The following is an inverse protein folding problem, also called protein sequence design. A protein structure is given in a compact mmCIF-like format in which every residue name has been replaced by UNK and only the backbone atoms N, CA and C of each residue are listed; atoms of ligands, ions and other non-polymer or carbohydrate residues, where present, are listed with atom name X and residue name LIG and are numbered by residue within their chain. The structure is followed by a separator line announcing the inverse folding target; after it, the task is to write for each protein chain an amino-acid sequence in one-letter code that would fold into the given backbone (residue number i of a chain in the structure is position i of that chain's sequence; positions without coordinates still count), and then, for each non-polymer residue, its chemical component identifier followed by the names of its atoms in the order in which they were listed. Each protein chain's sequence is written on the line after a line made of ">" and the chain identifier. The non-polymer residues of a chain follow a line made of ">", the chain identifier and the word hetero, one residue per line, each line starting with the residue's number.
data_IF_885532658815
#
_entry.id   IF_885532658815
#
_cell.length_a   1.000
_cell.length_b   1.000
_cell.length_c   1.000
_cell.angle_alpha   90.00
_cell.angle_beta   90.00
_cell.angle_gamma   90.00
#
_symmetry.space_group_name_H-M   'P 1'
#
loop_
_entity.id
_entity.type
_entity.pdbx_description
1 polymer ?
#
# COMPACT_ATOMS: atom_id res chain seq x y z
N UNK A 1 -23.72 -29.41 1.28
CA UNK A 1 -23.18 -29.78 0.24
C UNK A 1 -23.69 -28.82 -1.08
N UNK A 2 -24.19 -27.59 -1.50
CA UNK A 2 -24.92 -26.53 -2.29
C UNK A 2 -23.73 -25.55 -2.86
N UNK A 3 -23.07 -26.45 -3.90
CA UNK A 3 -22.21 -25.58 -4.59
C UNK A 3 -23.09 -24.59 -5.80
N UNK A 4 -22.45 -23.34 -5.60
CA UNK A 4 -23.15 -22.26 -5.52
C UNK A 4 -22.07 -21.60 -6.85
N UNK A 5 -21.53 -22.19 -8.16
CA UNK A 5 -20.88 -21.75 -9.10
C UNK A 5 -21.01 -19.93 -9.41
N UNK A 6 -20.21 -19.53 -8.54
CA UNK A 6 -20.46 -17.48 -8.89
C UNK A 6 -19.73 -17.34 -10.36
N UNK A 7 -20.70 -17.11 -11.67
CA UNK A 7 -20.46 -17.17 -13.23
C UNK A 7 -19.68 -15.97 -13.07
N UNK A 8 -18.27 -15.66 -13.28
CA UNK A 8 -17.28 -15.11 -14.11
C UNK A 8 -17.96 -14.11 -15.16
N UNK A 9 -18.29 -13.04 -15.26
CA UNK A 9 -19.36 -12.24 -15.85
C UNK A 9 -18.02 -11.61 -16.98
N UNK A 10 -17.95 -12.42 -18.35
CA UNK A 10 -16.93 -11.40 -19.25
C UNK A 10 -17.68 -10.33 -19.68
N UNK A 11 -16.90 -8.93 -19.35
CA UNK A 11 -17.46 -7.94 -20.34
C UNK A 11 -17.20 -7.92 -21.77
N UNK A 12 -18.08 -8.52 -22.28
CA UNK A 12 -17.79 -7.44 -24.30
C UNK A 12 -17.18 -6.32 -24.51
N UNK A 13 -16.40 -5.90 -24.68
CA UNK A 13 -16.68 -4.71 -25.36
C UNK A 13 -17.01 -4.46 -26.48
N UNK A 14 -17.90 -3.54 -26.59
CA UNK A 14 -18.37 -2.82 -27.61
C UNK A 14 -18.38 -1.91 -27.97
N UNK A 15 -17.01 -1.72 -28.96
CA UNK A 15 -16.25 0.03 -29.49
C UNK A 15 -17.36 0.24 -30.10
N UNK A 16 -18.10 1.57 -29.64
CA UNK A 16 -18.99 2.35 -30.12
C UNK A 16 -18.12 3.46 -31.05
N UNK A 17 -17.67 3.08 -32.47
CA UNK A 17 -17.29 4.26 -33.56
C UNK A 17 -18.49 4.63 -33.92
N UNK A 18 -18.55 6.19 -32.97
CA UNK A 18 -18.82 7.81 -33.84
C UNK A 18 -18.03 8.48 -33.98
N UNK A 19 -18.90 8.64 -35.61
CA UNK A 19 -18.28 9.73 -36.73
C UNK A 19 -18.68 11.01 -36.47
N UNK A 20 -17.41 12.05 -37.47
CA UNK A 20 -17.64 13.46 -37.21
C UNK A 20 -18.29 14.30 -37.18
N UNK A 21 -18.81 15.40 -36.63
CA UNK A 21 -19.67 16.30 -37.50
C UNK A 21 -18.55 17.50 -36.76
N UNK A 22 -18.14 18.45 -37.85
CA UNK A 22 -17.91 19.67 -38.18
C UNK A 22 -19.22 20.51 -38.46
N UNK A 23 -19.33 21.09 -37.87
CA UNK A 23 -19.79 22.98 -37.79
C UNK A 23 -19.46 23.70 -37.49
N UNK A 24 -18.42 24.70 -38.32
CA UNK A 24 -18.05 26.08 -37.53
C UNK A 24 -19.09 26.86 -37.70
N UNK A 25 -19.61 28.40 -37.20
CA UNK A 25 -19.84 29.30 -37.30
C UNK A 25 -19.42 30.51 -35.94
N UNK A 26 -18.86 31.51 -36.61
CA UNK A 26 -18.88 32.85 -35.78
C UNK A 26 -19.68 33.96 -35.76
N UNK A 27 -19.52 34.41 -34.26
CA UNK A 27 -20.14 35.70 -34.28
C UNK A 27 -19.13 36.53 -32.98
N UNK A 28 -18.39 37.50 -32.84
CA UNK A 28 -18.43 39.28 -32.41
C UNK A 28 -19.80 39.01 -31.56
N UNK A 29 -19.47 39.88 -30.54
CA UNK A 29 -18.53 40.87 -29.77
C UNK A 29 -19.14 42.04 -28.83
N UNK A 30 -18.58 42.79 -28.47
CA UNK A 30 -18.61 44.32 -27.80
C UNK A 30 -19.21 43.48 -26.40
N UNK A 31 -18.91 44.61 -25.18
CA UNK A 31 -18.38 45.42 -24.96
C UNK A 31 -18.34 45.97 -23.46
N UNK A 32 -17.25 46.55 -22.81
CA UNK A 32 -17.52 47.27 -21.74
C UNK A 32 -17.46 46.70 -20.13
N UNK A 33 -16.54 47.19 -19.54
CA UNK A 33 -16.75 47.49 -17.87
C UNK A 33 -15.34 47.52 -17.11
N UNK A 34 -14.81 48.50 -17.35
CA UNK A 34 -13.16 48.60 -16.22
C UNK A 34 -14.05 48.94 -15.04
N UNK A 35 -14.26 48.04 -13.77
CA UNK A 35 -14.01 48.60 -12.54
C UNK A 35 -12.92 48.08 -11.25
N UNK A 36 -12.36 48.97 -11.31
CA UNK A 36 -11.44 49.60 -9.85
C UNK A 36 -10.70 47.66 -8.94
N UNK A 37 -9.46 47.90 -8.97
CA UNK A 37 -8.84 47.96 -7.78
C UNK A 37 -9.33 48.48 -6.23
N UNK A 38 -9.02 48.03 -5.17
CA UNK A 38 -8.72 48.69 -4.09
C UNK A 38 -7.25 47.47 -3.48
N UNK A 39 -6.39 48.18 -3.23
CA UNK A 39 -5.24 47.66 -2.23
C UNK A 39 -5.12 48.28 -0.96
N UNK A 40 -4.64 47.89 -0.32
CA UNK A 40 -4.60 46.87 1.05
C UNK A 40 -4.96 47.91 2.64
N UNK A 41 -5.79 46.97 3.10
CA UNK A 41 -5.26 47.80 4.22
C UNK A 41 -4.39 46.88 5.52
N UNK A 42 -3.17 47.62 6.07
CA UNK A 42 -2.03 47.07 6.72
C UNK A 42 -2.81 47.56 8.22
N UNK A 43 -2.97 46.36 8.51
CA UNK A 43 -3.39 46.00 10.58
C UNK A 43 -1.98 45.15 11.02
N UNK A 44 -1.29 45.97 11.93
CA UNK A 44 -0.17 45.95 12.74
C UNK A 44 -0.15 44.76 14.01
N UNK A 45 0.43 43.62 14.19
CA UNK A 45 1.36 43.40 14.84
C UNK A 45 0.56 43.23 16.38
N UNK A 46 0.60 42.09 16.91
CA UNK A 46 1.44 41.50 18.46
C UNK A 46 0.95 40.55 18.87
N UNK A 47 2.59 39.65 18.90
CA UNK A 47 2.59 39.00 20.52
C UNK A 47 3.03 37.39 19.89
N UNK A 48 3.67 36.76 20.53
CA UNK A 48 4.73 35.89 21.25
C UNK A 48 4.49 34.50 21.46
N UNK A 49 5.39 33.88 21.80
CA UNK A 49 5.86 32.67 22.73
C UNK A 49 6.35 31.48 21.27
N UNK A 50 7.35 31.29 21.05
CA UNK A 50 8.40 30.46 20.92
C UNK A 50 8.49 29.36 22.15
N UNK A 51 8.23 28.20 22.33
CA UNK A 51 9.02 27.18 23.28
C UNK A 51 7.93 25.60 23.44
N UNK A 52 8.96 24.71 22.71
CA UNK A 52 8.83 23.44 22.90
C UNK A 52 8.25 22.69 24.15
N UNK A 53 7.18 21.69 23.47
CA UNK A 53 6.71 20.79 24.78
C UNK A 53 7.11 19.61 23.98
N UNK A 54 7.95 19.10 25.30
CA UNK A 54 8.04 17.59 25.40
C UNK A 54 6.74 16.68 26.40
N UNK A 55 6.50 15.82 26.36
CA UNK A 55 5.50 15.19 27.00
C UNK A 55 6.41 14.69 28.26
N UNK A 56 6.10 15.02 29.33
CA UNK A 56 6.50 14.31 31.36
C UNK A 56 7.04 12.80 30.51
N UNK A 57 7.93 12.42 30.88
CA UNK A 57 7.95 11.14 32.08
C UNK A 57 7.52 10.88 32.90
N UNK A 58 6.56 9.91 33.45
CA UNK A 58 6.51 9.32 34.88
C UNK A 58 7.25 8.57 35.32
N UNK A 59 8.26 9.33 35.98
CA UNK A 59 9.12 7.81 36.63
C UNK A 59 9.23 7.30 38.14
N UNK A 60 9.37 6.69 38.70
CA UNK A 60 9.93 6.87 40.07
C UNK A 60 9.30 6.37 41.48
N UNK A 61 8.20 5.15 41.69
CA UNK A 61 8.11 4.69 43.12
C UNK A 61 8.49 3.12 43.00
N UNK A 62 9.99 3.56 43.75
CA UNK A 62 11.13 2.94 44.44
C UNK A 62 10.02 1.75 45.97
N UNK A 63 10.11 0.54 45.83
CA UNK A 63 10.98 0.17 46.86
C UNK A 63 10.76 -1.21 47.30
N UNK A 64 12.22 -1.90 47.97
CA UNK A 64 12.62 -3.20 47.83
C UNK A 64 11.86 -3.89 48.42
N UNK A 65 12.09 -4.84 47.86
CA UNK A 65 12.37 -6.35 49.13
C UNK A 65 13.23 -7.15 48.34
N UNK A 66 14.17 -7.94 49.35
CA UNK A 66 14.93 -8.94 49.24
C UNK A 66 14.97 -10.45 49.55
N UNK A 67 15.51 -11.01 49.14
CA UNK A 67 15.60 -12.11 49.95
C UNK A 67 16.13 -12.85 48.60
N UNK A 68 17.80 -13.61 49.17
CA UNK A 68 18.18 -14.92 49.12
C UNK A 68 17.63 -16.25 49.56
N UNK A 69 18.09 -16.86 48.56
CA UNK A 69 18.30 -18.64 48.79
C UNK A 69 19.06 -19.36 48.16
N UNK A 70 20.07 -19.57 48.49
CA UNK A 70 21.55 -20.55 48.04
C UNK A 70 20.73 -22.14 48.15
N UNK A 71 21.41 -22.75 47.26
CA UNK A 71 21.97 -23.94 47.16
C UNK A 71 22.49 -25.08 46.19
N UNK A 72 23.68 -25.78 45.85
CA UNK A 72 24.29 -26.52 45.42
C UNK A 72 23.48 -27.44 45.08
N UNK A 73 24.17 -28.62 43.80
CA UNK A 73 24.17 -29.62 43.81
C UNK A 73 25.35 -29.62 42.46
N UNK A 74 26.07 -30.75 43.06
CA UNK A 74 27.33 -30.66 41.78
C UNK A 74 26.91 -31.81 41.46
N UNK A 75 27.96 -32.74 40.37
CA UNK A 75 28.27 -34.22 39.78
C UNK A 75 27.38 -34.75 38.74
N UNK A 76 27.33 -35.32 37.77
CA UNK A 76 28.95 -36.22 37.19
C UNK A 76 29.20 -36.37 35.91
N UNK A 77 29.93 -36.68 35.23
CA UNK A 77 30.36 -37.75 34.79
C UNK A 77 30.14 -37.74 33.09
N UNK A 78 31.35 -37.25 32.53
CA UNK A 78 31.37 -37.99 30.66
C UNK A 78 31.24 -39.49 30.42
N UNK A 79 30.54 -39.63 29.76
CA UNK A 79 31.23 -40.98 28.80
C UNK A 79 31.42 -40.64 27.11
N UNK A 80 32.99 -41.04 26.63
CA UNK A 80 33.44 -40.77 25.16
C UNK A 80 32.43 -41.90 24.15
N UNK A 81 32.15 -41.33 22.70
CA UNK A 81 32.61 -42.45 22.07
C UNK A 81 33.01 -42.01 20.79
N UNK A 82 34.35 -42.08 20.17
CA UNK A 82 35.41 -41.78 19.46
C UNK A 82 34.57 -42.87 18.28
N UNK A 83 34.95 -42.88 17.12
CA UNK A 83 34.88 -43.76 15.64
C UNK A 83 33.93 -43.62 14.52
N UNK A 84 34.46 -42.97 13.53
CA UNK A 84 35.82 -43.54 12.75
C UNK A 84 35.45 -43.06 11.52
N UNK A 85 36.36 -42.66 10.58
CA UNK A 85 36.93 -42.58 9.63
C UNK A 85 36.19 -42.73 7.99
N UNK A 86 36.00 -42.19 7.07
CA UNK A 86 35.56 -42.61 5.74
C UNK A 86 36.65 -41.69 5.10
N UNK A 87 37.60 -41.28 4.39
CA UNK A 87 37.85 -40.78 3.37
C UNK A 87 37.23 -41.64 1.95
N UNK A 88 37.31 -40.54 0.92
CA UNK A 88 36.76 -41.25 -0.03
C UNK A 88 37.03 -40.07 -1.04
N UNK A 89 38.10 -39.81 -2.25
CA UNK A 89 39.08 -39.59 -2.88
C UNK A 89 37.99 -38.86 -4.14
N UNK A 90 38.75 -37.66 -4.83
CA UNK A 90 38.47 -36.86 -5.88
C UNK A 90 37.94 -37.71 -7.67
N UNK A 91 37.16 -37.07 -8.13
CA UNK A 91 37.78 -37.19 -9.49
C UNK A 91 36.85 -36.48 -10.82
N UNK A 92 37.01 -35.29 -11.00
CA UNK A 92 37.07 -34.83 -12.54
C UNK A 92 35.74 -34.20 -13.33
N UNK A 93 35.64 -33.44 -13.22
CA UNK A 93 35.10 -32.82 -14.42
C UNK A 93 34.65 -33.35 -15.56
N UNK A 94 33.73 -33.20 -16.03
CA UNK A 94 33.53 -32.39 -17.68
C UNK A 94 31.93 -32.44 -17.67
N UNK A 95 31.65 -30.99 -18.90
CA UNK A 95 31.16 -30.32 -19.44
C UNK A 95 30.12 -31.27 -19.61
N UNK A 96 28.82 -30.87 -19.80
CA UNK A 96 27.59 -30.45 -20.63
C UNK A 96 26.33 -28.84 -20.49
N UNK A 97 26.75 -28.12 -21.60
CA UNK A 97 25.79 -27.10 -21.57
C UNK A 97 24.63 -27.21 -21.51
N UNK A 98 23.82 -26.50 -21.07
CA UNK A 98 22.13 -26.33 -21.42
C UNK A 98 22.11 -24.68 -20.19
N UNK A 99 22.28 -23.97 -19.70
CA UNK A 99 21.81 -22.83 -18.79
C UNK A 99 20.52 -22.48 -19.55
N UNK A 100 19.63 -22.79 -18.81
CA UNK A 100 18.50 -22.35 -19.45
C UNK A 100 18.78 -20.73 -19.32
N UNK A 101 18.19 -20.33 -20.52
CA UNK A 101 17.47 -18.77 -20.26
C UNK A 101 17.31 -18.15 -18.91
N UNK A 102 18.09 -17.52 -18.35
CA UNK A 102 18.01 -16.92 -17.09
C UNK A 102 17.03 -15.97 -17.77
N UNK A 103 16.13 -16.02 -17.28
CA UNK A 103 14.89 -14.71 -17.10
C UNK A 103 15.07 -14.27 -15.88
N UNK A 104 15.70 -13.27 -15.92
CA UNK A 104 15.51 -12.54 -14.83
C UNK A 104 14.15 -12.13 -14.27
N UNK A 105 13.61 -13.07 -13.37
CA UNK A 105 12.87 -13.40 -12.51
C UNK A 105 13.04 -13.87 -11.16
N UNK A 106 12.97 -12.05 -10.33
CA UNK A 106 13.56 -11.61 -9.12
C UNK A 106 13.37 -12.86 -8.33
N UNK A 107 14.05 -13.21 -8.03
CA UNK A 107 14.09 -14.65 -6.77
C UNK A 107 14.32 -13.68 -5.43
N UNK A 108 13.45 -13.88 -5.05
CA UNK A 108 13.22 -13.55 -3.61
C UNK A 108 12.43 -11.58 -2.66
N UNK A 109 12.94 -10.93 -3.60
CA UNK A 109 12.41 -9.65 -2.98
C UNK A 109 10.57 -9.74 -3.26
N UNK A 110 10.38 -9.61 -2.00
CA UNK A 110 9.04 -9.30 -1.48
C UNK A 110 8.41 -7.83 -2.45
N UNK A 111 7.17 -7.39 -2.89
CA UNK A 111 6.98 -6.81 -3.09
C UNK A 111 6.60 -5.45 -1.96
N UNK A 112 7.36 -4.18 -2.67
CA UNK A 112 7.08 -3.30 -1.26
C UNK A 112 6.02 -2.32 -1.96
N UNK A 113 5.38 -2.24 -1.01
CA UNK A 113 4.12 -0.89 -1.66
C UNK A 113 4.49 0.31 -0.70
N UNK A 114 4.17 1.74 -0.82
CA UNK A 114 3.89 3.25 -0.22
C UNK A 114 2.46 3.57 -0.40
N UNK A 115 1.75 3.53 0.55
CA UNK A 115 0.08 4.38 -0.31
C UNK A 115 0.78 6.23 0.13
N UNK A 116 0.77 6.96 -0.46
CA UNK A 116 0.34 7.80 -0.16
C UNK A 116 -0.51 8.88 -0.53
N UNK A 117 -1.23 9.44 0.08
CA UNK A 117 -2.53 10.21 0.63
C UNK A 117 -2.78 11.31 0.34
N UNK A 118 -1.75 12.15 1.21
CA UNK A 118 -1.36 13.48 0.75
C UNK A 118 -0.41 13.89 0.00
N UNK A 119 -1.21 14.61 -1.49
CA UNK A 119 -0.52 14.66 -2.48
C UNK A 119 0.16 16.21 -2.60
N UNK A 120 -0.17 17.06 -1.76
CA UNK A 120 0.47 18.21 -1.47
C UNK A 120 0.07 19.37 -2.64
N UNK A 121 -1.37 18.79 -3.54
CA UNK A 121 -1.74 19.56 -4.25
C UNK A 121 -3.27 20.13 -3.88
N UNK A 122 -2.96 21.64 -4.56
CA UNK A 122 -4.67 22.16 -4.37
C UNK A 122 -5.20 21.84 -5.48
N UNK A 123 -6.57 20.74 -5.33
CA UNK A 123 -7.77 20.61 -6.10
C UNK A 123 -8.59 21.34 -6.94
N UNK A 124 -8.33 22.74 -7.02
CA UNK A 124 -8.83 23.81 -7.40
C UNK A 124 -8.67 24.21 -8.50
N UNK A 125 -7.72 24.06 -9.87
CA UNK A 125 -7.28 24.65 -11.07
C UNK A 125 -7.73 24.00 -12.23
N UNK A 126 -8.28 22.97 -12.57
CA UNK A 126 -8.62 22.65 -13.81
C UNK A 126 -9.34 22.28 -14.27
N UNK A 127 -10.33 22.31 -15.26
CA UNK A 127 -11.32 21.82 -15.93
C UNK A 127 -10.62 20.33 -16.53
N UNK A 128 -10.33 19.40 -15.91
CA UNK A 128 -9.49 17.78 -16.14
C UNK A 128 -9.26 17.56 -15.28
N UNK A 129 -8.69 16.09 -15.35
CA UNK A 129 -8.14 15.27 -14.35
C UNK A 129 -6.83 15.76 -13.86
N UNK A 130 -7.02 15.42 -12.70
CA UNK A 130 -5.57 16.20 -11.82
C UNK A 130 -4.39 15.65 -12.45
N UNK A 131 -3.45 15.90 -12.11
CA UNK A 131 -2.00 15.52 -12.94
C UNK A 131 -0.88 16.10 -12.22
N UNK A 132 -0.01 14.84 -11.93
CA UNK A 132 1.12 14.30 -11.00
C UNK A 132 2.29 15.05 -11.72
N UNK A 133 3.17 15.71 -11.93
CA UNK A 133 4.56 16.13 -12.92
C UNK A 133 5.59 15.07 -12.21
N UNK A 134 6.26 14.69 -12.89
CA UNK A 134 7.31 13.71 -12.87
C UNK A 134 8.58 14.31 -11.48
N UNK A 135 8.90 15.03 -11.15
CA UNK A 135 9.52 15.82 -9.90
C UNK A 135 8.55 15.62 -8.60
N UNK A 136 6.93 16.11 -8.91
CA UNK A 136 6.33 15.90 -7.60
C UNK A 136 6.21 14.27 -7.51
N UNK A 137 6.17 13.67 -8.02
CA UNK A 137 6.38 11.98 -7.96
C UNK A 137 7.68 11.75 -7.22
N UNK A 138 8.63 11.84 -7.84
CA UNK A 138 9.82 11.59 -7.01
C UNK A 138 10.09 12.06 -6.10
N UNK A 139 9.56 13.38 -5.34
CA UNK A 139 9.50 14.22 -4.74
C UNK A 139 8.58 13.42 -3.15
N UNK A 140 7.42 12.52 -3.80
CA UNK A 140 6.66 11.57 -2.98
C UNK A 140 7.27 10.65 -2.99
N UNK A 141 7.85 9.97 -3.98
CA UNK A 141 8.27 8.90 -3.78
C UNK A 141 9.97 9.11 -2.11
N UNK A 142 10.47 10.07 -2.73
CA UNK A 142 11.76 10.12 -1.94
C UNK A 142 11.58 10.72 -0.36
N UNK A 143 10.58 11.42 -0.28
CA UNK A 143 10.25 12.01 0.92
C UNK A 143 10.48 11.11 2.40
N UNK A 144 10.51 9.89 2.45
CA UNK A 144 10.23 9.11 3.49
C UNK A 144 11.10 8.30 3.93
N UNK A 145 12.34 8.44 2.96
CA UNK A 145 13.67 7.64 2.48
C UNK A 145 14.84 9.20 3.03
N UNK A 146 14.61 10.57 3.00
CA UNK A 146 15.55 11.68 3.20
C UNK A 146 16.43 11.05 1.80
N UNK A 147 16.21 10.57 0.60
CA UNK A 147 16.47 10.60 -0.62
C UNK A 147 16.20 11.08 -1.89
N UNK A 148 16.88 10.62 -3.02
CA UNK A 148 16.25 11.20 -4.12
C UNK A 148 15.39 9.95 -5.15
N UNK A 149 14.87 10.22 -5.91
CA UNK A 149 14.07 9.84 -6.83
C UNK A 149 14.04 10.04 -7.85
N UNK A 150 14.00 9.40 -9.24
CA UNK A 150 13.33 10.42 -10.61
C UNK A 150 12.20 9.24 -11.06
N UNK A 151 10.90 10.12 -11.65
CA UNK A 151 10.43 9.31 -12.40
C UNK A 151 10.71 9.88 -13.93
N UNK A 152 10.31 9.14 -14.70
CA UNK A 152 10.29 9.38 -16.28
C UNK A 152 9.03 9.76 -16.59
N UNK A 153 7.64 9.70 -16.42
CA UNK A 153 6.54 10.65 -16.84
C UNK A 153 5.89 11.07 -16.01
N UNK A 154 4.74 12.27 -16.44
CA UNK A 154 3.88 12.45 -15.37
C UNK A 154 2.61 11.28 -14.99
N UNK A 155 1.97 11.56 -13.98
CA UNK A 155 0.90 10.79 -13.74
C UNK A 155 -0.34 11.46 -13.30
N UNK A 156 -1.27 11.41 -14.68
CA UNK A 156 -2.93 11.59 -14.76
C UNK A 156 -3.35 10.64 -13.14
N UNK A 157 -3.99 11.47 -12.46
CA UNK A 157 -4.81 10.60 -11.45
C UNK A 157 -6.09 10.30 -12.35
N UNK A 158 -6.18 9.25 -12.48
CA UNK A 158 -7.29 8.66 -13.34
C UNK A 158 -7.04 6.84 -12.78
N UNK A 159 -7.83 6.18 -11.92
CA UNK A 159 -7.31 5.13 -11.09
C UNK A 159 -6.66 3.92 -12.68
N UNK A 160 -6.14 3.46 -12.13
CA UNK A 160 -5.07 2.06 -13.03
C UNK A 160 -3.91 2.74 -13.62
N UNK A 161 -3.86 4.15 -14.41
CA UNK A 161 -3.06 4.88 -14.99
C UNK A 161 -1.53 4.54 -14.10
N UNK A 162 -0.14 4.27 -15.02
CA UNK A 162 0.56 4.36 -13.76
C UNK A 162 1.43 5.09 -14.47
N UNK A 163 3.12 5.12 -13.78
CA UNK A 163 4.09 5.72 -13.96
C UNK A 163 5.50 5.50 -13.53
N UNK A 164 6.50 5.19 -14.48
CA UNK A 164 7.51 4.54 -13.85
C UNK A 164 8.47 5.45 -12.92
N UNK A 165 9.22 4.51 -12.01
CA UNK A 165 10.11 5.59 -11.48
C UNK A 165 11.08 4.47 -10.53
N UNK A 166 12.37 5.17 -10.02
CA UNK A 166 13.44 4.36 -9.93
C UNK A 166 13.52 5.86 -8.41
N UNK A 167 13.81 4.93 -7.47
CA UNK A 167 14.24 5.70 -5.88
C UNK A 167 14.15 4.63 -4.77
N UNK A 168 14.88 4.93 -4.10
CA UNK A 168 15.26 4.52 -2.84
C UNK A 168 13.93 3.30 -2.12
N UNK A 169 14.67 2.13 -1.29
CA UNK A 169 13.76 1.36 -0.76
C UNK A 169 14.28 1.30 0.45
N UNK A 170 14.72 1.84 0.86
CA UNK A 170 15.00 1.56 2.94
C UNK A 170 15.52 3.46 2.72
N UNK A 171 15.62 3.68 4.57
CA UNK A 171 16.48 4.85 4.94
C UNK A 171 18.18 4.76 4.75
N UNK A 172 18.41 3.56 4.27
CA UNK A 172 19.69 3.23 4.06
C UNK A 172 20.36 3.61 2.63
N UNK A 173 20.88 4.51 2.99
CA UNK A 173 21.67 5.41 1.77
C UNK A 173 22.49 4.77 1.12
N UNK A 174 23.06 3.47 1.46
CA UNK A 174 24.09 2.38 0.90
C UNK A 174 23.48 1.50 0.05
N UNK A 175 22.31 1.33 0.27
CA UNK A 175 21.37 0.63 -0.77
C UNK A 175 21.10 1.00 -2.10
N UNK A 176 21.32 0.35 -2.82
CA UNK A 176 20.96 0.70 -4.65
C UNK A 176 19.25 0.84 -4.40
N UNK A 177 19.04 2.25 -5.88
CA UNK A 177 17.85 2.77 -6.05
C UNK A 177 17.21 1.47 -6.70
N UNK A 178 15.65 1.01 -6.96
CA UNK A 178 15.17 -0.02 -7.23
C UNK A 178 14.06 0.89 -8.04
N UNK A 179 13.55 -0.09 -9.25
CA UNK A 179 12.38 0.05 -10.45
C UNK A 179 11.29 0.50 -9.19
N UNK A 180 10.34 1.40 -9.38
CA UNK A 180 9.17 1.66 -8.97
C UNK A 180 7.94 1.98 -9.58
N UNK A 181 6.82 1.67 -9.46
CA UNK A 181 5.61 1.77 -10.26
C UNK A 181 4.65 2.74 -9.37
N UNK A 182 4.63 4.28 -9.51
CA UNK A 182 3.58 4.41 -8.94
C UNK A 182 2.10 4.93 -9.71
N UNK A 183 1.30 4.22 -9.00
CA UNK A 183 -0.42 3.58 -9.82
C UNK A 183 -1.52 4.66 -9.37
N UNK A 184 -2.00 5.51 -9.73
CA UNK A 184 -2.98 6.20 -9.47
C UNK A 184 -4.33 5.25 -8.67
N UNK A 185 -4.54 5.64 -7.48
CA UNK A 185 -5.74 4.73 -6.93
C UNK A 185 -6.74 5.86 -5.95
N UNK A 186 -7.32 5.51 -5.29
CA UNK A 186 -8.39 5.84 -4.86
C UNK A 186 -8.99 5.52 -2.93
N UNK A 187 -8.85 6.38 -2.08
CA UNK A 187 -9.15 6.21 -1.12
C UNK A 187 -10.50 7.21 -0.24
N UNK A 188 -10.97 6.04 0.51
CA UNK A 188 -12.07 6.91 0.78
C UNK A 188 -11.75 8.54 2.01
N UNK A 189 -12.73 9.39 1.70
CA UNK A 189 -12.60 10.62 2.16
C UNK A 189 -13.80 10.76 3.02
N UNK A 190 -15.19 10.30 2.86
CA UNK A 190 -16.27 10.79 3.37
C UNK A 190 -16.54 9.71 5.09
N UNK A 191 -17.26 9.99 5.21
CA UNK A 191 -17.94 9.43 6.49
C UNK A 191 -18.38 7.92 6.37
N UNK A 192 -18.18 7.51 4.85
CA UNK A 192 -19.23 6.13 4.18
C UNK A 192 -17.96 5.59 3.46
N UNK A 193 -17.42 4.82 2.97
CA UNK A 193 -16.66 4.53 2.06
C UNK A 193 -17.15 4.57 0.28
N UNK A 194 -18.35 4.58 0.29
CA UNK A 194 -19.08 4.46 -0.86
C UNK A 194 -19.35 6.14 -1.04
N UNK A 195 -19.29 6.98 0.09
CA UNK A 195 -20.13 8.62 -0.37
C UNK A 195 -18.97 9.73 -0.59
N UNK A 196 -18.13 8.91 -1.02
CA UNK A 196 -16.49 10.16 -1.52
C UNK A 196 -15.40 9.19 -1.67
N UNK A 197 -14.92 9.83 -2.22
CA UNK A 197 -13.02 9.25 -2.58
C UNK A 197 -12.10 10.59 -3.20
N UNK A 198 -11.42 10.25 -2.74
CA UNK A 198 -10.34 11.21 -2.95
C UNK A 198 -8.74 10.16 -3.90
N UNK A 199 -8.40 11.33 -4.50
CA UNK A 199 -7.13 11.08 -5.48
C UNK A 199 -6.13 10.68 -4.56
N UNK A 200 -4.80 9.20 -4.80
CA UNK A 200 -3.82 8.96 -4.09
C UNK A 200 -2.86 8.02 -5.22
N UNK A 201 -1.92 7.94 -4.36
CA UNK A 201 -0.89 7.17 -5.15
C UNK A 201 0.07 5.85 -4.75
N UNK A 202 -0.52 5.12 -5.04
CA UNK A 202 0.37 3.46 -4.60
C UNK A 202 1.46 3.26 -5.32
N UNK A 203 2.75 3.39 -4.76
CA UNK A 203 3.78 3.07 -4.81
C UNK A 203 4.55 1.60 -4.89
N UNK A 204 4.79 0.91 -6.10
CA UNK A 204 5.21 -0.14 -5.83
C UNK A 204 6.14 -0.77 -6.26
N UNK A 205 7.20 -1.55 -5.92
CA UNK A 205 8.80 -2.14 -6.67
C UNK A 205 8.14 -3.00 -7.49
N UNK A 206 9.10 -2.84 -8.41
CA UNK A 206 8.98 -3.31 -9.61
C UNK A 206 8.41 -2.75 -10.78
N UNK A 207 8.29 -3.58 -11.84
CA UNK A 207 7.69 -3.47 -13.48
C UNK A 207 6.35 -2.61 -13.67
N UNK A 208 4.72 -3.48 -13.12
CA UNK A 208 4.21 -3.19 -13.13
C UNK A 208 3.46 -3.55 -11.92
N UNK A 209 1.91 -3.07 -11.37
CA UNK A 209 0.99 -4.11 -10.53
C UNK A 209 0.44 -5.07 -11.74
N UNK A 210 0.82 -6.45 -11.23
CA UNK A 210 0.52 -7.74 -11.66
C UNK A 210 -0.93 -7.77 -12.35
N UNK A 211 -1.38 -8.17 -13.19
CA UNK A 211 -2.88 -8.54 -13.39
C UNK A 211 -3.57 -9.14 -12.55
N UNK A 212 -3.23 -9.99 -11.69
CA UNK A 212 -3.71 -10.43 -10.78
C UNK A 212 -3.79 -9.44 -9.52
N UNK A 213 -3.43 -8.21 -9.77
CA UNK A 213 -3.60 -7.21 -8.25
C UNK A 213 -4.73 -6.04 -9.42
N UNK A 214 -4.99 -6.16 -10.56
CA UNK A 214 -5.83 -4.56 -11.26
C UNK A 214 -7.24 -5.10 -10.37
N UNK A 215 -7.57 -5.40 -9.38
CA UNK A 215 -8.86 -4.96 -8.91
C UNK A 215 -8.90 -4.05 -7.69
N UNK A 216 -7.55 -3.67 -7.50
CA UNK A 216 -7.07 -2.98 -6.19
C UNK A 216 -6.84 -1.06 -6.82
N UNK A 217 -7.24 -1.65 -8.62
CA UNK A 217 -7.09 -0.01 -9.25
C UNK A 217 -8.14 0.41 -9.91
N UNK A 218 -9.35 -0.25 -9.96
CA UNK A 218 -10.91 -0.06 -10.52
C UNK A 218 -11.25 0.93 -9.82
N UNK A 219 -12.15 1.69 -10.27
CA UNK A 219 -13.09 3.06 -11.09
C UNK A 219 -14.09 2.63 -10.04
N UNK A 220 -14.32 1.66 -9.14
CA UNK A 220 -15.13 1.39 -7.96
C UNK A 220 -14.30 1.09 -6.92
N UNK A 221 -13.04 0.51 -6.43
CA UNK A 221 -12.53 0.36 -5.54
C UNK A 221 -11.86 1.67 -4.50
N UNK A 222 -12.10 1.89 -3.48
CA UNK A 222 -11.04 2.33 -2.25
C UNK A 222 -10.45 1.95 -1.66
N UNK A 223 -9.05 2.46 -1.41
CA UNK A 223 -7.71 1.32 -0.76
C UNK A 223 -8.13 1.74 0.85
N UNK A 224 -7.47 0.63 1.79
CA UNK A 224 -6.97 1.31 3.09
C UNK A 224 -6.35 0.17 3.07
N UNK A 225 -4.84 0.25 4.32
CA UNK A 225 -4.23 -0.56 4.83
C UNK A 225 -3.40 -0.60 6.03
N UNK A 226 -2.75 -1.37 6.53
CA UNK A 226 -2.32 -1.69 7.74
C UNK A 226 -0.78 -2.41 7.55
N UNK A 227 0.33 -1.92 8.16
CA UNK A 227 1.48 -2.99 8.55
C UNK A 227 1.18 -3.44 10.09
N UNK A 228 1.32 -5.07 10.34
CA UNK A 228 1.31 -5.46 11.17
C UNK A 228 2.74 -5.65 11.97
N UNK A 229 3.92 -5.58 11.22
CA UNK A 229 4.94 -6.06 11.72
C UNK A 229 6.10 -6.79 10.85
N UNK A 230 7.27 -6.37 11.13
CA UNK A 230 8.37 -7.36 9.79
C UNK A 230 8.38 -8.96 9.90
N UNK A 231 7.39 -9.40 11.10
CA UNK A 231 7.31 -10.94 10.89
C UNK A 231 5.90 -11.57 10.53
N UNK A 232 5.23 -10.55 10.13
CA UNK A 232 3.79 -11.05 9.72
C UNK A 232 3.80 -11.32 7.86
N UNK A 233 3.37 -12.51 7.57
CA UNK A 233 3.74 -13.02 6.09
C UNK A 233 5.10 -13.47 6.11
N UNK A 234 5.69 -13.90 7.07
CA UNK A 234 6.83 -15.06 7.20
C UNK A 234 6.30 -16.59 6.65
N UNK A 235 5.47 -16.86 6.61
CA UNK A 235 4.63 -18.00 6.13
C UNK A 235 3.71 -17.73 5.27
N UNK A 236 3.09 -18.57 4.57
CA UNK A 236 1.69 -18.01 3.68
C UNK A 236 0.68 -18.46 4.80
N UNK A 237 -0.26 -17.38 4.61
CA UNK A 237 -1.49 -17.48 5.73
C UNK A 237 -2.47 -18.31 4.97
N UNK A 238 -3.41 -18.82 6.12
CA UNK A 238 -4.66 -19.43 5.78
C UNK A 238 -5.71 -18.58 5.35
N UNK A 239 -7.02 -18.95 4.62
CA UNK A 239 -8.18 -18.06 4.43
C UNK A 239 -8.63 -17.32 5.74
N UNK A 240 -8.66 -18.42 6.89
CA UNK A 240 -9.22 -17.96 8.33
C UNK A 240 -8.47 -16.93 8.81
N UNK A 241 -6.84 -16.98 8.87
CA UNK A 241 -6.28 -15.36 9.20
C UNK A 241 -5.67 -14.57 8.67
N UNK A 242 -6.32 -14.77 7.08
CA UNK A 242 -6.36 -13.68 5.96
C UNK A 242 -7.93 -12.57 6.41
N UNK A 243 -8.78 -13.43 6.60
CA UNK A 243 -10.10 -12.60 7.34
C UNK A 243 -9.85 -11.84 8.34
N UNK A 244 -9.65 -12.99 9.29
CA UNK A 244 -8.64 -11.96 10.74
C UNK A 244 -8.32 -10.56 10.39
N UNK A 245 -7.09 -10.66 9.98
CA UNK A 245 -6.17 -10.14 9.96
C UNK A 245 -6.95 -8.81 8.93
N UNK A 246 -7.49 -8.96 8.09
CA UNK A 246 -8.50 -8.20 7.18
C UNK A 246 -9.54 -7.32 8.30
N UNK A 247 -10.18 -8.33 8.88
CA UNK A 247 -11.37 -7.40 9.95
C UNK A 247 -10.30 -6.37 11.07
N UNK A 248 -9.10 -7.00 11.37
CA UNK A 248 -7.99 -6.30 12.04
C UNK A 248 -7.99 -5.04 11.64
N UNK A 249 -7.48 -5.01 10.21
CA UNK A 249 -7.27 -3.76 9.59
C UNK A 249 -8.33 -3.01 9.29
N UNK A 250 -9.83 -3.57 8.69
CA UNK A 250 -10.64 -2.15 8.75
C UNK A 250 -11.29 -1.84 10.43
N UNK A 251 -10.89 -2.47 10.64
CA UNK A 251 -11.52 -1.96 12.44
C UNK A 251 -10.05 -1.03 13.19
N UNK A 252 -8.61 -0.78 12.33
CA UNK A 252 -7.74 -0.23 13.46
C UNK A 252 -8.03 1.04 13.23
N UNK A 253 -7.89 1.54 14.20
CA UNK A 253 -7.37 3.14 14.30
C UNK A 253 -6.21 3.91 13.67
N UNK A 254 -5.11 2.40 13.52
CA UNK A 254 -3.80 3.14 12.74
C UNK A 254 -3.64 2.33 11.21
N UNK A 255 -4.53 2.02 11.30
CA UNK A 255 -5.01 2.20 9.39
C UNK A 255 -4.33 3.24 8.75
N UNK A 256 -3.71 3.11 7.56
CA UNK A 256 -3.04 4.58 6.20
C UNK A 256 -4.27 5.49 6.23
N UNK A 257 -5.98 4.60 6.14
CA UNK A 257 -6.52 5.33 6.12
C UNK A 257 -7.94 4.88 6.81
N UNK A 258 -8.03 5.52 8.17
CA UNK A 258 -9.01 4.74 9.12
C UNK A 258 -10.72 4.49 8.30
N UNK A 259 -11.01 3.21 8.23
CA UNK A 259 -12.23 3.41 7.98
C UNK A 259 -13.20 2.46 8.89
N UNK A 260 -12.95 2.05 10.11
CA UNK A 260 -13.51 1.46 11.16
C UNK A 260 -14.67 2.68 12.05
N UNK A 261 -14.71 3.49 11.54
CA UNK A 261 -15.42 4.58 11.85
C UNK A 261 -16.63 5.03 11.10
N UNK A 262 -16.51 4.61 9.48
CA UNK A 262 -16.91 4.35 8.26
C UNK A 262 -18.66 3.31 8.51
N UNK A 263 -17.85 2.41 8.73
CA UNK A 263 -19.16 1.02 8.91
C UNK A 263 -18.55 -0.13 9.96
N UNK A 264 -19.52 -0.35 10.50
CA UNK A 264 -19.48 -1.22 11.74
C UNK A 264 -19.30 -2.40 11.48
N UNK A 265 -18.18 -2.74 10.86
CA UNK A 265 -17.53 -4.15 10.32
C UNK A 265 -17.41 -5.65 11.84
N UNK A 266 -17.71 -6.04 11.29
CA UNK A 266 -18.46 -7.36 12.29
C UNK A 266 -17.52 -8.53 11.99
N UNK A 267 -17.45 -8.83 10.45
CA UNK A 267 -16.93 -10.21 10.20
C UNK A 267 -16.40 -10.22 9.08
N UNK A 268 -15.33 -11.03 8.34
CA UNK A 268 -15.26 -10.95 7.20
C UNK A 268 -14.63 -12.66 6.62
N UNK A 269 -14.88 -12.86 5.65
CA UNK A 269 -14.72 -14.14 5.02
C UNK A 269 -13.55 -14.34 3.40
N UNK A 270 -12.71 -14.75 3.52
CA UNK A 270 -11.77 -15.00 2.24
C UNK A 270 -11.81 -16.54 1.52
N UNK A 271 -11.58 -15.76 0.27
CA UNK A 271 -11.90 -17.20 -0.33
C UNK A 271 -11.04 -18.31 -0.29
N UNK A 272 -9.71 -17.93 -0.40
CA UNK A 272 -8.09 -18.51 0.12
C UNK A 272 -7.43 -17.86 0.53
N UNK A 273 -6.17 -18.72 1.21
CA UNK A 273 -5.00 -17.77 1.42
C UNK A 273 -4.29 -17.43 1.15
N UNK A 274 -3.14 -16.34 1.49
CA UNK A 274 -2.77 -15.38 1.03
C UNK A 274 -1.17 -15.49 1.08
N UNK A 275 -0.09 -15.21 -0.14
CA UNK A 275 1.34 -15.44 -0.17
C UNK A 275 1.41 -14.85 -0.25
N UNK A 276 2.42 -14.07 0.80
CA UNK A 276 3.38 -12.70 0.65
C UNK A 276 4.73 -13.25 -0.06
N UNK A 277 5.15 -13.90 -0.56
CA UNK A 277 6.27 -14.17 -1.65
C UNK A 277 5.59 -13.74 -3.54
N UNK A 278 4.04 -13.29 -3.18
CA UNK A 278 3.59 -13.09 -4.32
C UNK A 278 2.68 -12.22 -3.81
N UNK A 279 2.61 -10.92 -5.32
CA UNK A 279 1.81 -9.53 -5.03
C UNK A 279 0.36 -10.19 -5.46
N UNK A 280 -0.21 -11.04 -5.38
CA UNK A 280 -1.90 -11.44 -5.73
C UNK A 280 -2.86 -10.85 -4.73
N UNK A 281 -4.18 -10.35 -5.37
CA UNK A 281 -4.86 -10.47 -4.30
C UNK A 281 -5.91 -11.81 -3.87
N UNK A 282 -6.48 -11.85 -2.76
CA UNK A 282 -7.64 -12.71 -2.56
C UNK A 282 -8.51 -11.93 -2.14
N UNK A 283 -10.06 -13.13 -2.65
CA UNK A 283 -11.41 -12.04 -3.00
C UNK A 283 -11.82 -12.57 -1.35
N UNK A 284 -12.74 -11.67 -0.52
CA UNK A 284 -12.94 -11.28 0.80
C UNK A 284 -14.10 -10.83 0.50
N UNK A 285 -15.12 -11.05 1.78
CA UNK A 285 -16.37 -10.35 1.85
C UNK A 285 -16.20 -10.05 3.37
N UNK A 286 -16.34 -8.78 3.66
CA UNK A 286 -16.83 -8.00 4.55
C UNK A 286 -18.55 -7.96 5.16
N UNK A 287 -18.38 -8.01 6.18
CA UNK A 287 -20.26 -8.18 6.92
C UNK A 287 -20.06 -6.77 7.98
N UNK A 288 -21.49 -6.23 7.77
CA UNK A 288 -21.34 -5.27 8.86
C UNK A 288 -22.50 -5.51 10.03
N UNK A 289 -22.18 -5.43 11.16
CA UNK A 289 -23.66 -5.52 12.11
C UNK A 289 -24.85 -5.82 12.07
N UNK A 290 -24.96 -4.04 10.66
CA UNK A 290 -26.27 -4.01 10.18
C UNK A 290 -26.47 -5.56 9.52
N UNK A 291 -25.85 -6.18 9.03
CA UNK A 291 -25.85 -7.35 7.61
C UNK A 291 -25.52 -6.74 6.29
N UNK A 292 -24.89 -5.59 6.24
CA UNK A 292 -24.31 -5.03 4.62
C UNK A 292 -23.23 -5.64 3.87
N UNK A 293 -23.42 -6.37 3.51
CA UNK A 293 -21.98 -7.12 2.66
C UNK A 293 -20.90 -6.32 1.73
N UNK A 294 -20.12 -6.31 1.57
CA UNK A 294 -18.93 -5.99 0.93
C UNK A 294 -17.70 -6.69 0.38
N UNK A 295 -17.78 -6.26 -0.70
CA UNK A 295 -16.77 -6.89 -1.68
C UNK A 295 -15.22 -6.58 -1.62
N UNK A 296 -14.20 -7.32 -1.37
CA UNK A 296 -13.14 -6.67 -1.11
C UNK A 296 -11.96 -7.67 -1.79
N UNK A 297 -10.53 -6.57 -2.33
CA UNK A 297 -9.80 -7.57 -2.29
C UNK A 297 -8.39 -7.20 -1.82
N UNK A 298 -8.02 -8.34 -1.31
CA UNK A 298 -6.76 -8.34 -0.21
C UNK A 298 -5.67 -8.64 -0.72
N UNK A 299 -4.50 -7.91 -0.78
CA UNK A 299 -2.60 -7.77 -0.93
C UNK A 299 -2.39 -7.74 0.12
N UNK A 300 -1.51 -8.56 -0.10
CA UNK A 300 0.02 -8.22 1.16
C UNK A 300 0.99 -7.12 0.74
N UNK A 301 1.53 -6.64 1.68
CA UNK A 301 2.61 -5.53 1.04
C UNK A 301 3.69 -5.35 2.18
N UNK A 302 4.68 -4.96 1.67
CA UNK A 302 5.89 -4.49 2.73
C UNK A 302 5.57 -2.66 2.69
N UNK A 303 5.35 -2.11 3.70
CA UNK A 303 5.08 -0.80 3.81
C UNK A 303 6.60 -0.18 4.19
N UNK A 304 6.67 1.13 3.71
CA UNK A 304 7.90 1.81 3.61
C UNK A 304 8.36 1.95 5.08
N UNK A 305 8.04 1.56 6.13
CA UNK A 305 8.61 1.27 7.69
C UNK A 305 9.27 -0.22 7.57
N UNK A 306 9.35 -0.81 6.51
CA UNK A 306 9.75 -2.17 6.55
C UNK A 306 8.34 -3.63 7.83
N UNK A 307 7.16 -2.84 7.57
CA UNK A 307 6.07 -3.37 8.25
C UNK A 307 5.74 -4.52 7.20
N UNK A 308 5.56 -5.91 7.10
CA UNK A 308 4.43 -6.50 6.95
C UNK A 308 3.13 -6.41 6.71
N UNK A 309 2.03 -6.17 6.05
CA UNK A 309 1.07 -5.88 5.99
C UNK A 309 -0.17 -6.41 4.96
N UNK A 310 -1.39 -5.58 5.25
CA UNK A 310 -2.33 -5.92 4.34
C UNK A 310 -2.80 -4.86 3.83
N UNK A 311 -3.07 -4.80 2.13
CA UNK A 311 -3.90 -3.51 1.29
C UNK A 311 -5.24 -4.28 1.17
N UNK A 312 -5.83 -3.33 1.48
CA UNK A 312 -7.50 -4.20 1.29
C UNK A 312 -8.00 -2.71 0.38
N UNK A 313 -8.44 -3.36 -0.90
CA UNK A 313 -9.21 -2.58 -2.14
C UNK A 313 -10.59 -2.60 -1.47
N UNK A 314 -11.80 -1.98 -0.95
CA UNK A 314 -12.97 -1.86 -0.87
C UNK A 314 -13.75 -1.55 -1.86
N UNK A 315 -14.93 -2.82 -2.40
CA UNK A 315 -15.78 -2.19 -3.77
C UNK A 315 -16.37 -1.41 -3.13
N UNK A 316 -16.70 0.05 -3.48
CA UNK A 316 -18.19 0.86 -3.39
C UNK A 316 -19.95 0.42 -3.66
N UNK A 317 -19.27 -0.08 -5.00
CA UNK A 317 -20.56 -1.04 -5.13
C UNK A 317 -20.86 -1.83 -4.55
N UNK A 318 -21.84 -1.71 -3.41
CA UNK A 318 -22.82 -2.74 -2.35
C UNK A 318 -23.51 -3.58 -3.19
N UNK A 319 -23.52 -5.37 -2.84
CA UNK A 319 -24.66 -6.45 -3.47
C UNK A 319 -25.68 -6.18 -2.10
N UNK A 320 -26.59 -5.66 -3.19
CA UNK A 320 -28.26 -5.40 -2.98
C UNK A 320 -28.82 -7.01 -2.17
#
# INVERSE_FOLDING_TARGET
>A
MSTRTIARRTRAAVALAASAALLSLAACGSDGGETETPAPTTGTEASDGGGQQVPPAEDDGADDSTSDDDTDDTDDTETDTDGDDSDGDDSSADDDADAPDQETGASGERTRIMLVTDLGIDDTTGDGPLTLQNEQLATLLSSPFDATAECAEELVLEPGNAAGCVGPVSLDRTEPTQEWVATAVRIPQAEDPASGSQDAVLFSTGVQLPEDAEDLTDEDTVLTGVGFGSAFGMEPLSAEEVAESTLSTLTSEFAYVPVGAMADWSEVTCADGLDFNRFETVDCTATTADGESWDLAVAPGTYANNDQGLLVGIDTQREG
#
